data_IF_915454806126
#
_entry.id   IF_915454806126
#
_cell.length_a   1.000
_cell.length_b   1.000
_cell.length_c   1.000
_cell.angle_alpha   90.00
_cell.angle_beta   90.00
_cell.angle_gamma   90.00
#
_symmetry.space_group_name_H-M   'P 1'
#
loop_
_entity.id
_entity.type
_entity.pdbx_description
1 polymer ?
#
# COMPACT_ATOMS: atom_id res chain seq x y z
N UNK A 1 7.86 0.86 7.47
CA UNK A 1 8.71 0.48 8.51
C UNK A 1 7.62 0.06 9.95
N UNK A 2 6.58 1.06 10.10
CA UNK A 2 4.91 1.06 10.85
C UNK A 2 4.58 -0.54 10.12
N UNK A 3 4.09 -0.24 9.52
CA UNK A 3 3.22 -1.47 8.80
C UNK A 3 3.58 -2.88 8.94
N UNK A 4 5.25 -2.80 8.73
CA UNK A 4 5.87 -4.03 8.93
C UNK A 4 5.83 -4.50 10.42
N UNK A 5 5.84 -3.90 11.41
CA UNK A 5 5.28 -3.91 12.78
C UNK A 5 4.38 -4.37 13.05
N UNK A 6 3.35 -3.74 12.46
CA UNK A 6 1.84 -4.26 12.85
C UNK A 6 1.77 -5.72 12.47
N UNK A 7 2.22 -6.03 11.24
CA UNK A 7 2.08 -7.18 10.13
C UNK A 7 2.81 -8.27 10.98
N UNK A 8 3.98 -8.07 11.27
CA UNK A 8 4.80 -9.30 11.75
C UNK A 8 4.83 -9.70 13.12
N UNK A 9 3.84 -8.86 13.90
CA UNK A 9 3.99 -9.23 14.90
C UNK A 9 2.67 -9.14 15.60
N UNK A 10 2.21 -10.08 16.55
CA UNK A 10 0.93 -10.69 17.09
C UNK A 10 -0.17 -9.57 17.82
N UNK A 11 -1.61 -9.72 17.47
CA UNK A 11 -2.09 -9.05 17.51
C UNK A 11 -1.72 -7.76 18.93
N UNK A 12 -1.83 -8.79 19.59
CA UNK A 12 -1.79 -8.05 21.15
C UNK A 12 -0.11 -7.71 21.93
N UNK A 13 0.69 -7.95 20.89
CA UNK A 13 2.18 -7.31 21.03
C UNK A 13 2.72 -6.27 21.42
N UNK A 14 3.51 -6.01 22.67
CA UNK A 14 4.06 -4.73 22.79
C UNK A 14 4.49 -4.09 21.77
N UNK A 15 5.00 -4.10 20.43
CA UNK A 15 5.79 -3.85 20.02
C UNK A 15 4.24 -3.47 18.33
N UNK A 16 3.02 -4.64 18.19
CA UNK A 16 2.21 -3.80 17.38
C UNK A 16 1.44 -2.60 17.88
N UNK A 17 1.25 -2.62 19.67
CA UNK A 17 0.69 -1.87 20.16
C UNK A 17 1.40 -0.44 20.07
N UNK A 18 2.29 -0.19 19.77
CA UNK A 18 3.49 0.77 19.94
C UNK A 18 3.50 1.53 18.70
N UNK A 19 3.38 0.34 17.41
CA UNK A 19 3.37 0.94 15.72
C UNK A 19 1.87 1.68 15.80
N UNK A 20 0.42 0.56 16.26
CA UNK A 20 -0.61 1.50 16.01
C UNK A 20 -0.59 2.94 16.59
N UNK A 21 0.15 2.31 18.30
CA UNK A 21 -0.28 4.08 18.66
C UNK A 21 0.38 5.21 17.89
N UNK A 22 2.05 4.98 17.08
CA UNK A 22 2.42 5.86 16.56
C UNK A 22 1.79 6.20 15.77
N UNK A 23 1.48 5.45 14.34
CA UNK A 23 0.54 5.85 13.38
C UNK A 23 -0.88 6.04 13.29
N UNK A 24 -1.02 6.28 14.72
CA UNK A 24 -2.57 6.97 15.27
C UNK A 24 -1.79 8.62 15.46
N UNK A 25 -1.04 8.70 16.21
CA UNK A 25 -0.23 9.94 16.34
C UNK A 25 0.01 10.83 14.93
N UNK A 26 0.71 9.97 13.93
CA UNK A 26 0.87 10.73 12.80
C UNK A 26 -0.21 10.76 11.95
N UNK A 27 -1.47 10.12 11.94
CA UNK A 27 -3.04 10.44 11.18
C UNK A 27 -3.51 11.73 11.88
N UNK A 28 -3.77 11.61 13.12
CA UNK A 28 -3.98 12.62 13.97
C UNK A 28 -3.63 14.11 13.69
N UNK A 29 -2.85 14.25 12.92
CA UNK A 29 -2.33 15.93 12.54
C UNK A 29 -3.02 16.12 11.55
N UNK A 30 -3.55 15.20 10.68
CA UNK A 30 -4.18 15.73 9.35
C UNK A 30 -6.04 15.39 9.53
N UNK A 31 -6.33 16.28 9.16
CA UNK A 31 -8.05 15.72 8.33
C UNK A 31 -8.75 15.15 7.83
N UNK A 32 -8.39 14.09 8.24
CA UNK A 32 -9.09 13.11 7.37
C UNK A 32 -9.82 12.33 7.40
N UNK A 33 -11.46 12.52 6.83
CA UNK A 33 -12.75 11.98 7.45
C UNK A 33 -12.37 10.31 7.07
N UNK A 34 -13.17 10.23 8.73
CA UNK A 34 -13.65 8.30 8.66
C UNK A 34 -13.65 7.63 7.27
N UNK A 35 -14.43 8.27 6.16
CA UNK A 35 -14.52 7.67 5.09
C UNK A 35 -13.56 7.57 4.51
N UNK A 36 -12.10 8.86 3.76
CA UNK A 36 -11.05 8.60 3.41
C UNK A 36 -10.02 7.23 4.27
N UNK A 37 -10.41 7.31 5.28
CA UNK A 37 -9.61 5.97 6.40
C UNK A 37 -10.20 5.02 5.65
N UNK A 38 -11.25 4.77 5.72
CA UNK A 38 -12.13 3.58 5.50
C UNK A 38 -11.57 3.16 3.86
N UNK A 39 -11.49 3.62 2.97
CA UNK A 39 -11.35 3.55 1.69
C UNK A 39 -9.91 3.04 1.98
N UNK A 40 -9.19 4.17 2.30
CA UNK A 40 -7.05 4.05 2.51
C UNK A 40 -7.26 2.43 3.64
N UNK A 41 -7.91 1.96 4.44
CA UNK A 41 -8.09 0.92 5.20
C UNK A 41 -8.35 -0.77 4.17
N UNK A 42 -9.61 -0.50 3.30
CA UNK A 42 -10.24 -1.48 2.33
C UNK A 42 -8.74 -1.32 0.97
N UNK A 43 -8.07 -0.68 0.64
CA UNK A 43 -7.21 -0.88 -0.42
C UNK A 43 -6.13 -1.72 -0.03
N UNK A 44 -5.54 -1.84 1.51
CA UNK A 44 -4.42 -2.58 2.43
C UNK A 44 -5.43 -3.84 1.88
N UNK A 45 -6.77 -4.71 2.04
CA UNK A 45 -7.43 -5.42 1.73
C UNK A 45 -7.57 -5.98 0.53
N UNK A 46 -8.14 -5.18 -0.41
CA UNK A 46 -8.39 -5.59 -1.93
C UNK A 46 -8.18 -5.35 -2.82
N UNK A 47 -6.69 -4.54 -3.14
CA UNK A 47 -5.40 -4.29 -3.76
C UNK A 47 -4.70 -5.33 -3.73
N UNK A 48 -4.11 -5.94 -2.66
CA UNK A 48 -3.08 -7.42 -2.39
C UNK A 48 -4.27 -8.27 -3.52
N UNK A 49 -5.47 -8.96 -2.65
CA UNK A 49 -6.34 -10.03 -3.06
C UNK A 49 -6.17 -9.64 -4.86
N UNK A 50 -6.53 -8.71 -5.07
CA UNK A 50 -6.70 -8.17 -6.89
C UNK A 50 -5.65 -8.95 -7.76
N UNK A 51 -4.34 -8.23 -6.98
CA UNK A 51 -2.94 -8.13 -7.87
C UNK A 51 -2.94 -9.58 -7.75
N UNK A 52 -2.79 -10.71 -6.32
CA UNK A 52 -2.40 -11.72 -6.22
C UNK A 52 -3.31 -12.96 -7.22
N UNK A 53 -4.45 -12.48 -7.21
CA UNK A 53 -4.92 -13.51 -8.21
C UNK A 53 -4.93 -13.16 -9.84
N UNK A 54 -4.29 -12.14 -9.73
CA UNK A 54 -4.09 -11.89 -11.91
C UNK A 54 -2.56 -12.18 -11.33
N UNK A 55 -1.62 -12.12 -10.69
CA UNK A 55 -0.06 -12.01 -10.99
C UNK A 55 0.59 -13.02 -10.17
N UNK A 56 -0.10 -13.68 -9.63
CA UNK A 56 0.89 -14.10 -8.57
C UNK A 56 0.84 -16.05 -8.95
N UNK A 57 1.47 -16.98 -8.34
CA UNK A 57 1.82 -18.30 -9.02
C UNK A 57 0.62 -18.69 -8.77
N UNK A 58 -0.55 -18.96 -7.88
CA UNK A 58 -1.93 -18.99 -7.24
C UNK A 58 -2.64 -17.85 -6.90
N UNK A 59 -4.04 -17.98 -6.64
CA UNK A 59 -4.47 -17.31 -5.86
C UNK A 59 -4.92 -17.28 -4.53
N UNK A 60 -5.06 -16.29 -4.19
CA UNK A 60 -5.38 -16.32 -2.20
C UNK A 60 -6.47 -17.52 -1.87
N UNK A 61 -6.30 -18.29 -1.18
CA UNK A 61 -7.95 -19.34 -0.75
C UNK A 61 -8.62 -18.20 -0.13
N UNK A 62 -9.72 -18.93 0.01
CA UNK A 62 -10.78 -18.52 1.15
C UNK A 62 -10.29 -17.70 2.87
N UNK A 63 -10.01 -18.48 3.20
CA UNK A 63 -9.09 -18.66 5.01
C UNK A 63 -7.83 -17.44 4.39
N UNK A 64 -7.22 -17.28 3.52
CA UNK A 64 -5.76 -16.40 3.81
C UNK A 64 -6.28 -15.10 3.38
N UNK A 65 -7.82 -14.81 2.37
CA UNK A 65 -8.79 -13.63 2.13
C UNK A 65 -8.99 -13.18 3.97
N UNK A 66 -9.99 -14.16 4.46
CA UNK A 66 -10.11 -13.54 5.69
C UNK A 66 -9.85 -13.68 6.54
N UNK A 67 -8.24 -13.88 6.51
CA UNK A 67 -7.24 -13.52 7.48
C UNK A 67 -6.59 -12.38 6.91
N UNK A 68 -6.36 -11.54 6.14
CA UNK A 68 -6.05 -10.40 5.98
C UNK A 68 -7.57 -9.65 6.25
N UNK A 69 -8.44 -9.82 6.00
CA UNK A 69 -9.84 -9.14 6.31
C UNK A 69 -9.91 -9.20 7.73
N UNK A 70 -9.67 -10.11 8.75
CA UNK A 70 -9.65 -9.60 10.10
C UNK A 70 -8.38 -9.14 10.45
N UNK A 71 -7.58 -9.09 9.98
CA UNK A 71 -6.21 -8.43 10.75
C UNK A 71 -6.52 -7.13 10.49
N UNK A 72 -7.18 -6.60 9.15
CA UNK A 72 -7.48 -5.23 9.11
C UNK A 72 -8.41 -4.69 9.16
N UNK A 73 -9.65 -5.73 9.54
CA UNK A 73 -10.59 -4.81 10.19
C UNK A 73 -10.60 -4.23 11.88
N UNK A 74 -9.69 -5.32 12.64
CA UNK A 74 -9.22 -5.20 14.03
C UNK A 74 -8.29 -4.15 14.07
N UNK A 75 -7.58 -3.28 13.31
CA UNK A 75 -6.24 -2.32 12.85
C UNK A 75 -7.44 -1.52 12.90
N UNK A 76 -8.58 -1.18 11.62
CA UNK A 76 -9.59 -0.20 11.47
C UNK A 76 -9.83 0.01 12.91
N UNK A 77 -10.53 -1.16 13.94
CA UNK A 77 -11.14 -0.71 15.07
C UNK A 77 -10.16 -0.38 15.86
N UNK A 78 -8.98 -0.17 15.97
CA UNK A 78 -7.78 0.27 17.10
C UNK A 78 -7.45 1.57 16.08
N UNK A 79 -7.49 1.86 14.88
CA UNK A 79 -7.34 3.30 14.39
C UNK A 79 -8.56 4.52 14.91
N UNK A 80 -9.59 3.54 15.90
CA UNK A 80 -11.11 4.02 16.21
C UNK A 80 -12.16 4.54 14.71
N UNK A 81 -11.94 3.77 13.92
CA UNK A 81 -12.44 3.65 12.48
C UNK A 81 -14.13 3.14 13.13
N UNK A 82 -14.95 4.01 12.63
CA UNK A 82 -17.01 3.55 12.96
C UNK A 82 -17.18 3.16 11.11
N UNK A 83 -18.00 2.42 11.46
CA UNK A 83 -18.82 1.83 10.55
C UNK A 83 -18.07 1.06 9.56
N UNK A 84 -17.35 0.38 9.82
CA UNK A 84 -16.66 -0.47 8.93
C UNK A 84 -17.18 -1.41 8.84
N UNK A 85 -17.39 -1.68 6.98
CA UNK A 85 -18.08 -3.23 7.01
C UNK A 85 -17.85 -4.60 7.29
N UNK A 86 -18.53 -5.13 7.76
CA UNK A 86 -18.31 -6.52 8.39
C UNK A 86 -18.38 -7.77 7.88
N UNK A 87 -18.22 -7.59 6.59
CA UNK A 87 -17.59 -8.65 5.58
C UNK A 87 -17.12 -8.18 4.74
N UNK A 88 -16.14 -9.23 3.66
CA UNK A 88 -15.65 -9.53 2.38
C UNK A 88 -16.12 -8.80 1.35
N UNK A 89 -17.52 -9.09 1.16
CA UNK A 89 -18.55 -8.34 0.08
C UNK A 89 -18.65 -7.00 -0.05
N UNK A 90 -18.79 -7.19 1.64
CA UNK A 90 -19.86 -5.52 1.90
C UNK A 90 -18.62 -4.14 1.74
N UNK A 91 -17.40 -4.73 2.41
CA UNK A 91 -16.18 -3.75 1.97
C UNK A 91 -16.09 -3.52 0.68
N UNK A 92 -15.80 -4.59 0.24
CA UNK A 92 -15.47 -4.50 -1.40
C UNK A 92 -16.13 -3.81 -2.47
N UNK A 93 -17.33 -3.77 -1.95
CA UNK A 93 -18.59 -2.57 -2.13
C UNK A 93 -18.34 -1.23 -1.85
N UNK A 94 -17.99 -1.68 -0.62
CA UNK A 94 -17.41 0.00 -0.22
C UNK A 94 -16.60 0.71 -1.07
N UNK A 95 -15.58 -0.38 -1.27
CA UNK A 95 -13.81 -0.05 -1.50
C UNK A 95 -14.73 0.74 -2.93
N UNK A 96 -15.56 0.12 -4.10
CA UNK A 96 -16.02 -0.04 -5.23
C UNK A 96 -16.94 1.14 -5.24
N UNK A 97 -17.36 1.96 -4.92
CA UNK A 97 -18.32 3.00 -4.43
C UNK A 97 -18.03 3.82 -3.82
N UNK A 98 -16.65 3.96 -3.26
CA UNK A 98 -15.45 4.69 -2.81
C UNK A 98 -15.44 5.51 -4.29
N UNK A 99 -14.71 4.48 -5.26
CA UNK A 99 -13.89 4.94 -6.37
C UNK A 99 -15.07 5.69 -7.30
N UNK A 100 -16.11 4.89 -7.55
CA UNK A 100 -16.91 5.43 -8.43
C UNK A 100 -17.36 7.04 -8.38
N UNK A 101 -17.48 7.28 -7.43
CA UNK A 101 -18.10 8.84 -6.49
C UNK A 101 -16.66 9.65 -6.44
N UNK A 102 -15.68 9.63 -6.11
CA UNK A 102 -14.19 10.31 -5.53
C UNK A 102 -13.17 10.44 -6.77
N UNK A 103 -13.20 9.27 -7.55
CA UNK A 103 -12.05 9.06 -8.41
C UNK A 103 -11.97 10.22 -9.47
N UNK A 104 -11.67 11.09 -9.28
CA UNK A 104 -11.60 12.28 -10.23
C UNK A 104 -10.02 12.88 -10.27
N UNK A 105 -9.70 13.77 -11.37
CA UNK A 105 -8.64 14.37 -11.88
C UNK A 105 -8.68 15.86 -10.50
N UNK A 106 -6.93 15.49 -9.94
CA UNK A 106 -6.69 16.61 -9.90
C UNK A 106 -5.10 17.42 -9.66
N UNK A 107 -4.71 18.15 -9.89
CA UNK A 107 -3.04 18.94 -10.38
C UNK A 107 -2.40 18.17 -8.90
N UNK A 108 -2.84 18.16 -8.38
CA UNK A 108 -2.60 17.81 -7.08
C UNK A 108 -2.20 16.04 -7.17
N UNK A 109 -3.19 15.46 -7.74
CA UNK A 109 -2.71 13.61 -7.84
C UNK A 109 -1.35 13.67 -9.00
N UNK A 110 -1.95 14.18 -9.96
CA UNK A 110 -0.61 14.35 -10.95
C UNK A 110 1.02 14.23 -10.38
N UNK A 111 0.81 15.43 -9.43
CA UNK A 111 1.95 16.25 -8.64
C UNK A 111 2.80 14.73 -7.89
N UNK A 112 1.84 14.32 -6.90
CA UNK A 112 2.13 12.81 -6.25
C UNK A 112 2.61 11.81 -7.03
N UNK A 113 1.84 11.50 -8.67
CA UNK A 113 1.68 10.43 -9.05
C UNK A 113 3.49 10.17 -9.63
N UNK A 114 3.43 11.54 -10.28
CA UNK A 114 4.99 11.40 -10.89
C UNK A 114 6.19 11.46 -10.06
N UNK A 115 5.80 11.72 -8.43
CA UNK A 115 6.86 11.43 -7.65
C UNK A 115 7.13 10.21 -7.05
N UNK A 116 5.33 9.48 -7.20
CA UNK A 116 5.93 8.40 -6.25
C UNK A 116 6.66 7.42 -7.80
N UNK A 117 5.34 7.37 -8.71
CA UNK A 117 6.52 6.82 -9.80
C UNK A 117 7.75 6.74 -10.20
N UNK A 118 8.61 7.61 -9.87
CA UNK A 118 10.02 8.00 -9.75
C UNK A 118 10.34 7.51 -8.64
N UNK A 119 9.70 7.47 -7.50
CA UNK A 119 10.42 6.60 -6.14
C UNK A 119 10.54 4.99 -6.77
N UNK A 120 8.91 4.54 -7.25
CA UNK A 120 9.41 2.91 -7.35
C UNK A 120 10.21 2.45 -8.57
N UNK A 121 10.58 4.19 -10.15
CA UNK A 121 11.33 3.31 -10.84
C UNK A 121 12.97 3.34 -10.29
N UNK A 122 13.31 4.59 -8.59
CA UNK A 122 14.52 4.54 -8.46
C UNK A 122 14.71 3.15 -7.38
N UNK A 123 13.54 2.23 -7.06
CA UNK A 123 14.49 1.09 -6.44
C UNK A 123 15.04 -0.13 -7.41
N UNK A 124 14.71 -0.10 -8.56
CA UNK A 124 14.82 -1.04 -9.80
C UNK A 124 16.06 -0.70 -10.90
N UNK A 125 16.06 0.67 -10.94
CA UNK A 125 16.40 1.58 -12.47
C UNK A 125 17.13 3.04 -11.61
N UNK A 126 18.40 3.24 -12.83
CA UNK A 126 19.20 4.44 -12.63
C UNK A 126 18.08 5.53 -13.35
N UNK A 127 18.93 6.21 -12.59
CA UNK A 127 17.62 7.91 -13.21
C UNK A 127 17.35 8.18 -14.60
N UNK A 128 18.65 8.09 -15.72
CA UNK A 128 18.08 8.01 -16.73
C UNK A 128 17.45 7.28 -17.88
N UNK A 129 16.94 6.08 -16.81
CA UNK A 129 16.40 5.33 -17.72
C UNK A 129 14.88 5.49 -17.30
N UNK A 130 14.17 6.58 -16.27
CA UNK A 130 12.85 6.64 -16.31
C UNK A 130 11.88 6.84 -16.91
N UNK A 131 12.56 7.32 -18.01
CA UNK A 131 11.33 7.85 -19.47
C UNK A 131 10.72 6.88 -19.79
N UNK A 132 12.06 5.71 -20.03
CA UNK A 132 11.38 4.20 -20.54
C UNK A 132 11.02 3.68 -19.63
N UNK A 133 10.84 3.59 -18.58
CA UNK A 133 10.39 2.96 -17.23
C UNK A 133 8.82 3.50 -16.70
N UNK A 134 8.64 4.62 -17.11
CA UNK A 134 7.22 5.22 -16.81
C UNK A 134 6.25 4.54 -17.39
N UNK A 135 6.56 4.39 -18.60
CA UNK A 135 5.01 3.88 -19.22
C UNK A 135 4.51 2.36 -19.23
N UNK A 136 5.98 1.89 -18.49
CA UNK A 136 5.57 0.19 -17.99
C UNK A 136 4.75 0.83 -16.30
N UNK A 137 5.22 1.22 -15.88
CA UNK A 137 4.53 1.73 -14.82
C UNK A 137 2.62 2.04 -15.33
N UNK A 138 2.55 2.88 -15.98
CA UNK A 138 1.63 3.10 -16.59
C UNK A 138 0.46 2.15 -17.10
N UNK A 139 1.07 1.12 -17.31
CA UNK A 139 0.43 -0.33 -17.72
C UNK A 139 0.44 -1.13 -17.17
N UNK A 140 0.71 -0.88 -15.75
CA UNK A 140 0.16 -2.00 -14.21
C UNK A 140 -1.29 -0.82 -14.10
N UNK A 141 -1.75 0.03 -14.17
CA UNK A 141 -2.28 0.77 -13.10
C UNK A 141 -4.05 0.70 -14.42
N UNK A 142 -5.20 0.90 -13.16
CA UNK A 142 -6.59 0.38 -14.29
C UNK A 142 -7.10 1.58 -14.61
N UNK A 143 -7.87 1.93 -15.23
CA UNK A 143 -8.01 3.17 -16.46
C UNK A 143 -8.61 4.34 -15.61
N UNK A 144 -9.40 3.61 -14.35
CA UNK A 144 -10.23 4.35 -13.38
C UNK A 144 -9.15 5.66 -12.47
N UNK A 145 -8.18 4.85 -11.88
CA UNK A 145 -7.33 4.95 -11.55
C UNK A 145 -5.89 6.21 -12.25
N UNK A 146 -5.57 5.67 -13.42
CA UNK A 146 -4.88 6.25 -14.48
C UNK A 146 -5.55 7.77 -15.01
N UNK A 147 -7.03 7.69 -14.84
CA UNK A 147 -7.85 8.93 -15.26
C UNK A 147 -7.52 9.85 -13.97
N UNK A 148 -7.76 9.24 -12.99
CA UNK A 148 -7.59 10.58 -11.48
C UNK A 148 -6.39 11.05 -11.34
N UNK A 149 -5.08 10.12 -11.64
CA UNK A 149 -3.93 10.74 -11.43
C UNK A 149 -3.55 11.22 -12.64
N UNK A 150 -4.30 11.65 -13.74
CA UNK A 150 -3.91 12.44 -14.96
C UNK A 150 -2.59 11.68 -15.56
N UNK A 151 -2.98 10.32 -15.69
CA UNK A 151 -1.26 9.54 -16.43
C UNK A 151 -1.73 9.70 -17.53
N UNK A 152 -0.80 9.53 -18.89
CA UNK A 152 -0.98 8.72 -19.90
C UNK A 152 -1.63 7.37 -20.40
N UNK A 153 -2.95 7.35 -21.19
CA UNK A 153 -3.40 5.79 -21.27
C UNK A 153 -1.84 5.30 -21.81
N UNK A 154 -1.70 4.13 -21.04
CA UNK A 154 -1.01 3.01 -21.41
C UNK A 154 -1.21 2.14 -22.87
N UNK A 155 -0.49 1.82 -23.52
CA UNK A 155 -0.59 1.53 -24.83
C UNK A 155 -0.92 0.16 -24.73
N UNK A 156 -1.59 -0.35 -25.55
CA UNK A 156 -2.86 -1.70 -25.29
C UNK A 156 -1.39 -3.18 -25.39
N UNK A 157 -0.28 -2.73 -26.36
CA UNK A 157 0.81 -3.44 -26.46
C UNK A 157 1.82 -3.74 -24.92
N UNK A 158 1.93 -2.52 -24.48
CA UNK A 158 2.99 -2.29 -23.44
C UNK A 158 1.82 -2.81 -22.06
N UNK A 159 0.87 -2.81 -22.31
CA UNK A 159 -0.44 -4.07 -20.93
C UNK A 159 -0.11 -4.90 -21.51
N UNK A 160 -0.17 -5.83 -22.30
CA UNK A 160 -0.02 -7.18 -22.79
C UNK A 160 1.06 -7.46 -22.42
N UNK A 161 2.58 -7.20 -22.56
CA UNK A 161 3.84 -7.22 -22.39
C UNK A 161 4.15 -7.37 -21.11
N UNK A 162 3.86 -6.61 -20.41
CA UNK A 162 3.72 -6.00 -18.90
C UNK A 162 2.89 -7.56 -17.90
N UNK A 163 1.73 -7.64 -18.33
CA UNK A 163 0.89 -9.22 -18.06
C UNK A 163 1.49 -10.46 -18.64
N UNK A 164 1.87 -10.29 -19.78
CA UNK A 164 2.50 -11.77 -20.18
C UNK A 164 3.87 -12.00 -19.72
N UNK A 165 4.74 -10.17 -19.25
CA UNK A 165 5.76 -11.03 -18.14
C UNK A 165 5.50 -10.99 -16.85
N UNK A 166 4.52 -10.96 -15.98
CA UNK A 166 3.93 -11.08 -14.41
C UNK A 166 3.96 -12.94 -14.87
N UNK A 167 3.17 -13.12 -15.77
CA UNK A 167 2.55 -14.13 -15.88
C UNK A 167 3.38 -15.09 -15.96
N UNK A 168 4.64 -14.81 -16.84
CA UNK A 168 6.14 -15.56 -16.91
C UNK A 168 6.82 -15.91 -15.60
N UNK A 169 6.82 -14.67 -14.94
CA UNK A 169 7.26 -14.92 -13.58
C UNK A 169 6.40 -15.32 -12.70
N UNK A 170 4.86 -15.83 -12.64
CA UNK A 170 4.26 -16.41 -12.09
C UNK A 170 4.46 -17.81 -12.00
N UNK A 171 4.60 -18.07 -13.20
CA UNK A 171 5.42 -19.96 -13.70
C UNK A 171 6.21 -19.94 -12.85
N UNK A 172 7.41 -19.63 -13.23
CA UNK A 172 8.74 -19.86 -12.66
C UNK A 172 8.81 -19.73 -10.76
N UNK A 173 7.94 -18.75 -10.18
CA UNK A 173 7.77 -18.68 -8.94
C UNK A 173 7.26 -20.69 -8.71
N UNK A 174 6.00 -20.65 -8.89
CA UNK A 174 5.27 -21.96 -9.15
C UNK A 174 6.26 -23.15 -9.31
N UNK A 175 7.43 -23.06 -9.99
CA UNK A 175 8.47 -24.00 -9.90
C UNK A 175 9.11 -24.15 -8.93
N UNK A 176 9.29 -22.79 -8.05
CA UNK A 176 10.37 -22.45 -7.06
C UNK A 176 9.80 -23.21 -5.77
N UNK A 177 10.77 -23.72 -4.70
CA UNK A 177 10.58 -24.31 -3.41
C UNK A 177 10.22 -23.24 -2.63
N UNK A 178 8.76 -23.67 -1.53
CA UNK A 178 8.55 -22.73 -0.58
C UNK A 178 9.44 -22.43 0.15
N UNK A 179 9.92 -20.76 0.63
CA UNK A 179 10.64 -20.22 1.58
C UNK A 179 10.60 -20.90 3.01
N UNK A 180 11.31 -21.71 3.47
CA UNK A 180 11.40 -21.96 5.16
C UNK A 180 11.45 -21.24 5.87
N UNK A 181 11.86 -19.70 5.69
CA UNK A 181 12.15 -18.58 6.68
C UNK A 181 10.81 -17.48 5.88
N UNK A 182 10.96 -16.63 6.73
CA UNK A 182 9.93 -15.38 6.47
C UNK A 182 11.13 -14.10 6.22
N UNK A 183 11.08 -13.45 5.14
CA UNK A 183 11.87 -12.36 5.25
C UNK A 183 10.71 -11.05 5.60
N UNK A 184 11.36 -10.51 6.82
CA UNK A 184 10.90 -9.89 7.60
C UNK A 184 11.08 -8.20 7.02
N UNK A 185 10.02 -7.78 6.83
CA UNK A 185 10.72 -5.93 6.46
C UNK A 185 11.02 -5.12 7.82
N UNK A 186 10.71 -5.90 8.87
CA UNK A 186 11.29 -5.24 9.98
C UNK A 186 12.86 -5.38 10.34
N UNK A 187 13.60 -6.23 9.44
CA UNK A 187 14.93 -6.56 9.64
C UNK A 187 15.68 -6.00 8.36
N UNK A 188 14.82 -5.39 7.34
CA UNK A 188 15.44 -5.16 6.07
C UNK A 188 16.64 -3.57 7.33
N UNK A 189 17.75 -3.55 6.49
CA UNK A 189 18.68 -2.65 6.52
C UNK A 189 18.05 -1.25 5.54
N UNK A 190 18.43 -0.03 5.98
CA UNK A 190 17.91 1.04 5.39
C UNK A 190 18.97 2.33 5.57
N UNK A 191 19.04 2.85 4.34
CA UNK A 191 20.28 3.89 4.89
C UNK A 191 19.66 5.03 5.59
N UNK A 192 18.54 5.10 5.39
CA UNK A 192 18.36 6.37 6.75
C UNK A 192 18.13 6.35 8.01
N UNK A 193 17.97 4.51 8.41
CA UNK A 193 18.28 3.92 9.65
C UNK A 193 19.45 3.19 9.65
N UNK A 194 20.88 3.81 9.79
CA UNK A 194 21.65 2.47 9.88
C UNK A 194 21.67 2.01 11.18
N UNK A 195 21.66 2.72 12.29
CA UNK A 195 21.65 1.70 13.45
C UNK A 195 21.10 1.07 13.60
N UNK A 196 19.44 0.92 12.84
CA UNK A 196 18.02 0.63 12.79
C UNK A 196 17.47 1.73 13.58
N UNK A 197 16.11 1.86 14.11
CA UNK A 197 14.77 2.62 14.55
C UNK A 197 14.11 2.24 15.66
N UNK A 198 13.90 3.26 16.44
CA UNK A 198 12.52 3.40 17.19
C UNK A 198 11.51 3.70 16.92
N UNK A 199 10.05 3.04 17.45
CA UNK A 199 9.13 3.23 16.89
C UNK A 199 8.23 4.09 17.00
N UNK A 200 8.28 5.05 17.89
CA UNK A 200 8.33 6.00 18.33
C UNK A 200 8.93 7.75 17.41
N UNK A 201 10.17 7.38 16.85
CA UNK A 201 10.91 8.00 16.08
C UNK A 201 10.29 7.77 14.36
N UNK A 202 9.56 6.74 14.68
CA UNK A 202 9.28 6.60 12.89
C UNK A 202 7.96 7.96 12.47
N UNK A 203 7.95 8.34 11.14
CA UNK A 203 7.52 8.94 10.36
C UNK A 203 7.33 10.71 10.66
N UNK A 204 6.26 11.34 10.62
CA UNK A 204 6.04 12.98 10.82
C UNK A 204 6.21 13.19 12.35
N UNK A 205 6.40 14.44 12.82
CA UNK A 205 6.18 14.94 14.23
C UNK A 205 5.81 16.45 14.25
N UNK A 206 5.29 17.24 15.51
CA UNK A 206 4.90 18.27 15.38
C UNK A 206 5.70 19.03 14.82
N UNK A 207 5.56 20.34 13.83
CA UNK A 207 6.29 21.06 14.00
C UNK A 207 6.50 21.88 15.04
N UNK A 208 7.30 22.04 16.12
CA UNK A 208 7.78 23.33 16.73
C UNK A 208 7.03 24.60 16.53
N UNK A 209 5.84 24.62 17.66
CA UNK A 209 5.47 26.23 17.17
C UNK A 209 6.99 26.83 17.34
N UNK A 210 7.12 28.33 16.36
CA UNK A 210 8.12 28.90 16.88
C UNK A 210 8.06 29.61 18.45
N UNK A 211 7.12 29.22 18.70
CA UNK A 211 7.10 29.40 20.41
C UNK A 211 7.50 28.33 21.25
N UNK A 212 8.08 27.56 20.89
CA UNK A 212 8.99 26.65 21.30
C UNK A 212 10.20 26.74 20.63
N UNK A 213 10.75 27.63 20.49
CA UNK A 213 12.15 27.73 20.09
C UNK A 213 12.60 29.06 20.76
N UNK A 214 11.95 29.66 21.73
CA UNK A 214 12.29 31.11 22.20
C UNK A 214 12.63 30.48 23.59
#
# INVERSE_FOLDING_TARGET
>A
MILFEILEHGMNSLRRKRAIRRMNSMHGRFQISNEEFLYVLSTFIFEPIRWLEKYAYRPMTEIEKQGVFRNYLELGRRMNLKNIPQTLAEFERYNLEFESRYFQFAPSNKLIADKTIDLLLGFYLPKFLFGIGRPFVYALLDEPLSSALGLPKASRWRRWLVEKGLMIRAFFHQKSPEPQHPVLGTRRKRPTYPEGYHIEELGTFPSKSPADLA
#
